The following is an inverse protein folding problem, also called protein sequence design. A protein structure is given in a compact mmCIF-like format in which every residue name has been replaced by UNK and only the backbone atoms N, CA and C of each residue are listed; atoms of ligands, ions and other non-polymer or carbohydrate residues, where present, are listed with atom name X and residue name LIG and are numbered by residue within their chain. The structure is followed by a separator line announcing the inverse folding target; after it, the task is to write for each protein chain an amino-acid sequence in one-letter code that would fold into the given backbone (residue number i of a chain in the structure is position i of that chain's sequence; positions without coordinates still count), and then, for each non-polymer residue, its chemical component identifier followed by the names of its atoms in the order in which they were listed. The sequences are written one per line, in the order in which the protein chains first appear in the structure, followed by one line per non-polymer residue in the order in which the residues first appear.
data_IF_551593036507
#
_entry.id   IF_551593036507
#
_cell.length_a   1.000
_cell.length_b   1.000
_cell.length_c   1.000
_cell.angle_alpha   90.00
_cell.angle_beta   90.00
_cell.angle_gamma   90.00
#
_symmetry.space_group_name_H-M   'P 1'
#
loop_
_entity.id
_entity.type
_entity.pdbx_description
1 polymer ?
#
# COMPACT_ATOMS: atom_id res chain seq x y z
N UNK A 1 21.70 -3.61 -7.30
CA UNK A 1 21.52 -4.35 -6.23
C UNK A 1 21.55 -3.07 -5.22
N UNK A 2 23.24 -2.60 -5.04
CA UNK A 2 23.60 -1.39 -4.81
C UNK A 2 22.96 -0.25 -5.11
N UNK A 3 23.21 -0.29 -6.55
CA UNK A 3 22.43 1.35 -6.78
C UNK A 3 21.35 1.36 -6.29
N UNK A 4 20.18 0.35 -6.57
CA UNK A 4 19.19 0.23 -5.73
C UNK A 4 18.71 0.88 -4.41
N UNK A 5 19.89 0.22 -3.50
CA UNK A 5 19.88 0.22 -2.21
C UNK A 5 19.99 2.39 -1.53
N UNK A 6 21.11 2.80 -2.25
CA UNK A 6 21.63 4.28 -1.90
C UNK A 6 20.48 4.66 -2.99
N UNK A 7 19.78 4.45 -4.10
CA UNK A 7 18.66 5.23 -4.53
C UNK A 7 17.35 5.05 -3.19
N UNK A 8 17.35 4.42 -2.63
CA UNK A 8 16.16 4.30 -1.55
C UNK A 8 16.81 4.67 -0.14
N UNK A 9 18.09 4.88 0.02
CA UNK A 9 18.85 5.17 0.79
C UNK A 9 18.61 6.95 0.80
N UNK A 10 19.23 7.49 0.02
CA UNK A 10 18.95 9.09 -0.38
C UNK A 10 17.62 9.78 -0.81
N UNK A 11 16.79 8.42 -1.20
CA UNK A 11 15.28 9.06 -1.19
C UNK A 11 14.69 9.15 0.06
N UNK A 12 15.23 8.22 1.57
CA UNK A 12 14.55 8.17 2.62
C UNK A 12 15.40 9.82 3.54
N UNK A 13 16.73 9.45 3.14
CA UNK A 13 17.11 11.15 4.18
C UNK A 13 17.06 12.23 3.46
N UNK A 14 16.44 12.20 1.85
CA UNK A 14 16.13 13.67 1.33
C UNK A 14 14.52 13.87 2.17
N UNK A 15 13.91 13.04 1.95
CA UNK A 15 12.47 13.04 2.84
C UNK A 15 12.36 13.26 4.37
N UNK A 16 13.32 12.76 5.05
CA UNK A 16 13.32 12.74 6.52
C UNK A 16 13.65 14.65 7.01
N UNK A 17 14.30 15.50 5.87
CA UNK A 17 14.30 16.72 6.14
C UNK A 17 13.04 17.41 6.56
N UNK A 18 11.99 17.03 5.69
CA UNK A 18 10.27 17.48 6.23
C UNK A 18 10.53 17.32 7.51
N UNK A 19 10.47 18.44 8.25
CA UNK A 19 9.48 18.68 9.46
C UNK A 19 8.05 18.24 8.77
N UNK A 20 8.22 17.48 9.79
CA UNK A 20 5.97 16.82 9.47
C UNK A 20 5.77 16.80 11.41
N UNK A 21 4.83 17.60 11.63
CA UNK A 21 4.10 17.89 13.09
C UNK A 21 3.51 16.20 12.92
N UNK A 22 3.68 15.80 14.33
CA UNK A 22 2.25 15.02 15.20
C UNK A 22 1.57 14.04 14.01
N UNK A 23 0.16 14.61 13.59
CA UNK A 23 -0.73 14.34 12.46
C UNK A 23 -0.35 14.06 11.21
N UNK A 24 0.69 14.62 10.60
CA UNK A 24 0.80 15.30 9.54
C UNK A 24 1.57 13.95 8.76
N UNK A 25 3.00 13.33 9.92
CA UNK A 25 3.24 12.35 9.57
C UNK A 25 2.95 11.11 9.15
N UNK A 26 1.85 10.82 10.13
CA UNK A 26 0.85 9.52 9.78
C UNK A 26 -0.13 9.51 9.07
N UNK A 27 -1.09 10.78 8.37
CA UNK A 27 -2.10 11.06 8.16
C UNK A 27 -1.43 11.33 6.69
N UNK A 28 -0.49 12.17 6.18
CA UNK A 28 -0.16 12.91 5.32
C UNK A 28 -0.77 14.86 5.49
N UNK A 29 -0.42 15.47 4.94
CA UNK A 29 -1.10 16.96 4.97
C UNK A 29 -1.82 17.07 3.89
N UNK A 30 -2.68 15.59 3.27
CA UNK A 30 -3.38 15.61 2.52
C UNK A 30 -2.62 16.05 0.72
N UNK A 31 -1.62 16.34 0.70
CA UNK A 31 -1.03 16.84 -0.56
C UNK A 31 -0.35 15.66 -1.61
N UNK A 32 -0.17 14.31 -0.79
CA UNK A 32 -0.28 13.34 -1.85
C UNK A 32 -1.04 12.72 -2.83
N UNK A 33 -0.44 12.69 -3.90
CA UNK A 33 -1.72 12.71 -4.53
C UNK A 33 -1.86 11.21 -4.85
N UNK A 34 -3.13 10.75 -5.62
CA UNK A 34 -3.80 9.73 -4.94
C UNK A 34 -3.05 8.28 -5.77
N UNK A 35 -2.38 8.80 -6.97
CA UNK A 35 -1.82 7.78 -7.39
C UNK A 35 -0.48 7.19 -6.89
N UNK A 36 0.01 8.11 -6.22
CA UNK A 36 1.10 7.86 -5.58
C UNK A 36 0.91 6.96 -3.86
N UNK A 37 -0.24 7.31 -3.42
CA UNK A 37 -0.72 6.19 -2.17
C UNK A 37 -1.19 5.13 -2.73
N UNK A 38 -2.30 4.79 -4.11
CA UNK A 38 -2.23 3.64 -4.76
C UNK A 38 -1.23 2.39 -5.03
N UNK A 39 -0.21 3.36 -5.39
CA UNK A 39 1.45 2.63 -5.30
C UNK A 39 1.75 2.31 -4.26
N UNK A 40 1.77 3.09 -3.28
CA UNK A 40 2.12 2.95 -1.94
C UNK A 40 1.40 1.58 -1.51
N UNK A 41 -0.05 1.85 -0.98
CA UNK A 41 -0.37 0.83 -0.50
C UNK A 41 -0.71 -0.56 -0.95
N UNK A 42 -0.08 -0.78 -2.70
CA UNK A 42 -0.11 -2.08 -3.45
C UNK A 42 1.18 -2.51 -2.92
N UNK A 43 2.40 -1.74 -3.10
CA UNK A 43 3.80 -2.34 -2.24
C UNK A 43 3.47 -2.80 -1.07
N UNK A 44 3.20 -2.15 -0.68
CA UNK A 44 3.21 -2.47 0.97
C UNK A 44 2.18 -3.91 1.04
N UNK A 45 1.33 -4.37 0.06
CA UNK A 45 0.61 -5.68 0.31
C UNK A 45 1.61 -6.86 -0.38
N UNK A 46 2.64 -5.98 -1.42
CA UNK A 46 3.44 -7.15 -2.22
C UNK A 46 4.67 -7.52 -1.10
N UNK A 47 4.78 -8.98 -0.35
CA UNK A 47 5.24 -9.38 0.08
C UNK A 47 6.37 -10.59 -0.38
N UNK A 48 7.73 -10.29 -0.65
CA UNK A 48 8.91 -11.21 -1.34
C UNK A 48 7.99 -12.74 -1.17
N UNK A 49 7.39 -13.15 0.03
CA UNK A 49 6.33 -14.54 0.31
C UNK A 49 5.74 -14.46 -1.24
N UNK A 50 4.65 -13.86 -1.14
CA UNK A 50 3.73 -13.78 -1.53
C UNK A 50 3.85 -13.54 -3.42
N UNK A 51 5.34 -13.02 -3.71
CA UNK A 51 5.83 -12.81 -5.29
C UNK A 51 6.36 -14.65 -5.85
N UNK A 52 7.06 -14.95 -4.74
CA UNK A 52 7.59 -16.22 -4.42
C UNK A 52 6.69 -17.11 -4.83
N UNK A 53 5.73 -17.00 -3.91
CA UNK A 53 4.78 -17.89 -3.54
C UNK A 53 3.53 -18.20 -5.13
N UNK A 54 3.58 -17.09 -5.58
CA UNK A 54 2.65 -17.10 -7.19
C UNK A 54 3.49 -17.54 -8.49
N UNK A 55 4.78 -17.43 -8.55
CA UNK A 55 5.80 -17.99 -9.31
C UNK A 55 5.71 -19.26 -9.20
N UNK A 56 6.25 -19.73 -7.81
CA UNK A 56 7.09 -21.03 -7.18
C UNK A 56 5.30 -22.02 -7.45
N UNK A 57 4.11 -21.29 -7.65
CA UNK A 57 3.56 -22.36 -7.83
C UNK A 57 2.71 -22.62 -9.41
N UNK A 58 2.93 -21.31 -10.38
CA UNK A 58 2.56 -21.24 -11.86
C UNK A 58 3.87 -22.67 -11.83
N UNK A 59 5.22 -22.75 -11.73
CA UNK A 59 6.54 -23.24 -11.88
C UNK A 59 5.92 -24.73 -11.27
N UNK A 60 5.16 -24.97 -10.13
CA UNK A 60 4.75 -26.12 -10.61
C UNK A 60 3.48 -26.52 -11.21
N UNK A 61 2.88 -26.08 -12.11
CA UNK A 61 1.93 -26.06 -13.09
C UNK A 61 0.25 -25.66 -12.52
N UNK A 62 0.47 -24.85 -11.58
CA UNK A 62 -1.21 -24.41 -11.22
C UNK A 62 -0.91 -22.94 -11.33
N UNK A 63 -2.34 -22.40 -11.67
CA UNK A 63 -2.47 -20.99 -12.03
C UNK A 63 -3.38 -20.49 -11.06
N UNK A 64 -4.14 -21.07 -10.16
CA UNK A 64 -5.36 -21.17 -9.77
C UNK A 64 -5.00 -19.49 -8.53
N UNK A 65 -3.94 -19.71 -8.16
CA UNK A 65 -3.33 -18.12 -7.71
C UNK A 65 -3.45 -16.83 -7.77
N UNK A 66 -3.07 -17.18 -8.82
CA UNK A 66 -3.22 -16.33 -10.31
C UNK A 66 -4.31 -15.64 -10.80
N UNK A 67 -5.91 -16.16 -10.62
CA UNK A 67 -6.95 -16.18 -11.00
C UNK A 67 -7.52 -15.25 -9.73
N UNK A 68 -7.28 -15.94 -8.57
CA UNK A 68 -7.35 -15.33 -6.91
C UNK A 68 -6.99 -13.93 -6.95
N UNK A 69 -6.16 -13.48 -7.99
CA UNK A 69 -5.90 -11.88 -7.36
C UNK A 69 -6.64 -11.20 -8.94
N UNK A 70 -7.67 -11.94 -9.09
CA UNK A 70 -8.77 -11.31 -10.00
C UNK A 70 -10.06 -10.88 -8.73
N UNK A 71 -9.84 -11.61 -7.49
CA UNK A 71 -10.79 -10.67 -7.24
C UNK A 71 -10.93 -9.43 -6.22
N UNK A 72 -9.35 -9.08 -6.22
CA UNK A 72 -9.14 -7.91 -6.19
C UNK A 72 -9.48 -6.20 -6.81
N UNK A 73 -9.80 -6.87 -8.33
CA UNK A 73 -10.79 -6.17 -9.35
C UNK A 73 -12.01 -5.92 -8.67
N UNK A 74 -13.11 -7.16 -8.15
CA UNK A 74 -14.17 -6.58 -7.85
C UNK A 74 -14.10 -6.32 -6.08
N UNK A 75 -13.17 -6.36 -5.37
CA UNK A 75 -12.58 -6.24 -4.32
C UNK A 75 -12.69 -4.72 -3.85
N UNK A 76 -11.98 -3.72 -4.85
CA UNK A 76 -11.33 -2.46 -4.52
C UNK A 76 -12.49 -1.53 -4.75
N UNK A 77 -12.93 -1.58 -6.04
CA UNK A 77 -14.58 -0.96 -6.27
C UNK A 77 -15.47 -0.86 -5.11
N UNK A 78 -15.71 -2.01 -4.66
CA UNK A 78 -16.59 -2.59 -3.03
C UNK A 78 -15.98 -1.85 -2.14
N UNK A 79 -15.01 -1.91 -1.70
CA UNK A 79 -14.61 -1.28 -0.64
C UNK A 79 -14.07 0.13 -0.49
N UNK A 80 -13.97 1.00 -2.25
CA UNK A 80 -13.85 2.33 -2.34
C UNK A 80 -15.23 2.94 -2.23
N UNK A 81 -16.06 2.20 -2.73
CA UNK A 81 -17.71 2.31 -2.32
C UNK A 81 -18.65 2.69 -0.87
N UNK A 82 -18.01 1.56 -0.30
CA UNK A 82 -18.94 0.94 1.23
C UNK A 82 -18.07 1.51 1.97
N UNK A 83 -17.06 1.27 1.72
CA UNK A 83 -15.82 0.89 3.02
C UNK A 83 -15.31 2.37 3.09
N UNK A 84 -14.61 2.74 2.28
CA UNK A 84 -13.80 4.31 2.65
C UNK A 84 -14.73 5.52 2.47
N UNK A 85 -15.56 5.79 2.57
CA UNK A 85 -16.66 6.69 2.66
C UNK A 85 -16.39 7.00 4.29
N UNK A 86 -16.75 5.42 5.31
CA UNK A 86 -16.67 5.51 6.45
C UNK A 86 -15.47 6.50 7.84
N UNK A 87 -14.56 5.59 6.62
CA UNK A 87 -13.24 6.25 7.46
C UNK A 87 -13.23 7.37 6.65
N UNK A 88 -13.35 8.21 5.73
CA UNK A 88 -13.25 9.30 5.17
C UNK A 88 -13.94 10.38 5.82
N UNK A 89 -15.19 10.21 6.87
CA UNK A 89 -15.96 11.29 7.25
C UNK A 89 -15.76 11.25 8.84
N UNK A 90 -14.84 10.30 8.99
CA UNK A 90 -14.42 10.49 11.02
C UNK A 90 -13.07 10.49 11.42
N UNK A 91 -12.67 11.92 12.15
CA UNK A 91 -11.60 12.12 12.04
C UNK A 91 -10.88 11.39 13.08
N UNK A 92 -11.04 9.95 12.64
CA UNK A 92 -9.95 8.68 13.75
C UNK A 92 -8.60 9.15 12.99
N UNK A 93 -7.39 8.96 13.82
CA UNK A 93 -6.08 8.83 13.34
C UNK A 93 -5.65 7.14 13.26
N UNK A 94 -5.99 5.87 13.97
CA UNK A 94 -6.04 5.17 13.83
C UNK A 94 -7.24 4.55 13.45
N UNK A 95 -7.20 2.85 12.49
CA UNK A 95 -7.99 2.22 12.48
C UNK A 95 -9.10 1.68 13.49
N UNK A 96 -8.00 1.44 14.66
CA UNK A 96 -8.59 1.12 15.86
C UNK A 96 -9.76 1.79 16.75
N UNK A 97 -9.82 3.50 16.36
CA UNK A 97 -10.36 4.41 17.18
C UNK A 97 -12.27 3.99 16.70
N UNK A 98 -11.92 2.91 15.46
CA UNK A 98 -13.31 3.08 14.90
C UNK A 98 -14.23 1.72 15.95
N UNK A 99 -13.32 0.78 16.40
CA UNK A 99 -14.12 0.13 17.52
C UNK A 99 -13.97 0.19 18.83
#
# INVERSE_FOLDING_TARGET
MIVYLLAVLVAGIYFSKKEMKGKEFFKGDGSVPWYVTSVSIFATMLSPISFLGLAGNSYAGSWILWFAQLGMVVAIPLTIRFILPIFARIDIDTAYDYL
#
